data_IF_737956521459
#
_entry.id   IF_737956521459
#
_cell.length_a   1.000
_cell.length_b   1.000
_cell.length_c   1.000
_cell.angle_alpha   90.00
_cell.angle_beta   90.00
_cell.angle_gamma   90.00
#
_symmetry.space_group_name_H-M   'P 1'
#
loop_
_entity.id
_entity.type
_entity.pdbx_description
1 polymer ?
#
# COMPACT_ATOMS: atom_id res chain seq x y z
N UNK A 1 6.27 -5.78 -2.99
CA UNK A 1 5.06 -5.18 -4.02
C UNK A 1 4.82 -3.76 -3.85
N UNK A 2 4.60 -2.82 -4.71
CA UNK A 2 3.97 -1.64 -4.28
C UNK A 2 2.81 -1.14 -5.48
N UNK A 3 1.86 -0.63 -5.11
CA UNK A 3 0.16 -1.05 -5.34
C UNK A 3 -0.01 0.95 -5.21
N UNK A 4 -0.31 1.61 -6.18
CA UNK A 4 -1.59 2.26 -5.81
C UNK A 4 -2.97 2.65 -6.11
N UNK A 5 -3.62 2.39 -5.17
CA UNK A 5 -4.95 2.52 -4.84
C UNK A 5 -5.88 3.48 -5.68
N UNK A 6 -5.48 4.16 -6.81
CA UNK A 6 -6.36 4.86 -8.00
C UNK A 6 -7.94 4.50 -7.94
N UNK A 7 -8.57 5.13 -8.97
CA UNK A 7 -10.08 4.97 -9.29
C UNK A 7 -9.74 3.66 -10.68
N UNK A 8 -9.02 2.81 -10.16
CA UNK A 8 -9.18 0.90 -10.65
C UNK A 8 -10.71 0.71 -9.78
N UNK A 9 -11.22 0.41 -10.49
CA UNK A 9 -12.83 0.21 -10.51
C UNK A 9 -13.27 -0.74 -8.98
N UNK A 10 -12.24 -0.81 -7.50
CA UNK A 10 -12.07 -1.95 -6.76
C UNK A 10 -13.11 -0.69 -5.60
N UNK A 11 -13.63 0.11 -6.48
CA UNK A 11 -14.30 0.87 -5.18
C UNK A 11 -13.76 2.03 -4.90
N UNK A 12 -14.89 3.25 -4.89
CA UNK A 12 -13.95 4.43 -4.56
C UNK A 12 -12.77 4.42 -3.29
N UNK A 13 -11.95 5.41 -2.70
CA UNK A 13 -10.95 5.11 -1.79
C UNK A 13 -11.68 5.95 -0.43
N UNK A 14 -12.94 5.23 -0.23
CA UNK A 14 -13.07 5.09 0.91
C UNK A 14 -12.47 4.34 2.00
N UNK A 15 -10.92 4.45 1.98
CA UNK A 15 -10.40 4.33 2.95
C UNK A 15 -10.03 5.19 3.73
N UNK A 16 -10.63 6.51 3.22
CA UNK A 16 -10.32 7.93 4.50
C UNK A 16 -11.84 7.96 5.10
N UNK A 17 -12.79 7.42 5.29
CA UNK A 17 -13.54 8.44 5.97
C UNK A 17 -13.82 7.12 7.98
N UNK A 18 -12.79 6.47 8.03
CA UNK A 18 -12.66 6.17 9.34
C UNK A 18 -12.44 7.04 10.17
N UNK A 19 -12.50 7.95 10.64
CA UNK A 19 -12.76 8.05 12.41
C UNK A 19 -11.20 8.42 12.55
N UNK A 20 -10.17 8.46 12.51
CA UNK A 20 -8.79 8.15 13.35
C UNK A 20 -8.08 8.95 12.03
N UNK A 21 -8.47 9.87 11.30
CA UNK A 21 -7.38 10.83 10.86
C UNK A 21 -7.00 11.71 11.79
N UNK A 22 -7.73 12.49 13.44
CA UNK A 22 -6.76 13.40 13.63
C UNK A 22 -5.33 12.92 14.75
N UNK A 23 -5.02 11.51 14.57
CA UNK A 23 -4.05 11.16 15.01
C UNK A 23 -2.73 11.03 13.86
N UNK A 24 -2.68 11.61 12.45
CA UNK A 24 -1.89 11.17 11.66
C UNK A 24 -1.34 12.85 11.02
N UNK A 25 -2.40 13.90 11.33
CA UNK A 25 -2.22 14.83 10.82
C UNK A 25 -0.89 16.00 11.66
N UNK A 26 -0.63 15.39 13.19
CA UNK A 26 0.36 16.36 13.79
C UNK A 26 1.58 16.69 13.82
N UNK A 27 2.18 15.19 12.73
CA UNK A 27 3.34 14.87 12.88
C UNK A 27 4.16 15.11 11.19
N UNK A 28 3.28 16.08 10.44
CA UNK A 28 3.53 16.16 9.03
C UNK A 28 4.04 18.01 9.36
N UNK A 29 4.61 18.16 10.35
CA UNK A 29 5.50 19.63 10.00
C UNK A 29 6.63 19.45 9.27
N UNK A 30 6.93 20.04 8.05
CA UNK A 30 7.80 19.81 7.24
C UNK A 30 9.17 21.27 8.43
N UNK A 31 10.24 20.29 8.80
CA UNK A 31 11.31 20.55 9.23
C UNK A 31 13.05 19.26 8.79
N UNK A 32 12.21 18.12 8.96
CA UNK A 32 13.73 17.13 8.51
C UNK A 32 13.26 16.66 7.67
N UNK A 33 14.65 16.61 7.04
CA UNK A 33 15.18 15.85 6.11
C UNK A 33 15.63 14.35 6.75
N UNK A 34 14.76 14.23 7.06
CA UNK A 34 15.16 12.36 7.48
C UNK A 34 13.97 11.83 7.54
N UNK A 35 13.31 11.48 6.48
CA UNK A 35 12.12 11.24 5.90
C UNK A 35 12.02 9.85 6.42
N UNK A 36 11.70 9.10 7.87
CA UNK A 36 11.68 7.71 7.88
C UNK A 36 10.29 7.65 7.48
N UNK A 37 10.30 6.73 6.83
CA UNK A 37 8.71 5.78 5.97
C UNK A 37 8.43 5.12 7.27
N UNK A 38 7.09 5.45 7.33
CA UNK A 38 6.66 4.64 8.33
C UNK A 38 5.95 3.69 7.47
N UNK A 39 5.78 2.56 7.77
CA UNK A 39 4.91 1.63 7.15
C UNK A 39 3.64 0.84 8.29
N UNK A 40 2.86 1.47 8.02
CA UNK A 40 1.00 0.93 8.95
C UNK A 40 0.46 -0.05 8.50
N UNK A 41 -0.13 -1.46 9.50
CA UNK A 41 -1.13 -2.17 9.35
C UNK A 41 -1.78 -1.69 8.23
N UNK A 42 -2.50 -2.36 7.29
CA UNK A 42 -4.07 -1.92 6.32
C UNK A 42 -5.19 -2.54 7.78
N UNK A 43 -5.68 -1.47 7.90
CA UNK A 43 -6.39 -1.97 8.77
C UNK A 43 -7.92 -2.59 8.79
N UNK A 44 -8.50 -2.47 7.39
CA UNK A 44 -9.33 -2.88 6.54
C UNK A 44 -9.13 -4.27 5.49
N UNK A 45 -7.86 -4.88 6.52
CA UNK A 45 -7.46 -6.28 5.51
C UNK A 45 -8.11 -7.39 6.03
N UNK A 46 -9.46 -8.00 5.13
CA UNK A 46 -10.32 -8.72 5.05
C UNK A 46 -10.07 -10.26 4.90
N UNK A 47 -8.54 -10.25 4.42
CA UNK A 47 -8.08 -12.12 4.02
C UNK A 47 -6.65 -11.78 3.76
N UNK A 48 -6.54 -13.29 3.26
CA UNK A 48 -5.06 -13.43 2.79
C UNK A 48 -4.52 -14.10 4.15
N UNK A 49 -3.31 -14.23 4.30
CA UNK A 49 -2.06 -14.89 5.15
C UNK A 49 -0.70 -14.17 5.23
N UNK A 50 -0.72 -13.42 4.24
CA UNK A 50 0.69 -12.26 3.68
C UNK A 50 -0.50 -10.59 4.44
N UNK A 51 0.72 -10.12 5.23
CA UNK A 51 0.65 -8.57 5.53
C UNK A 51 0.17 -7.65 4.49
N UNK A 52 -0.38 -6.60 4.47
CA UNK A 52 -0.59 -5.30 3.61
C UNK A 52 0.22 -4.81 4.60
N UNK A 53 0.53 -3.22 4.14
CA UNK A 53 1.22 -2.42 4.57
C UNK A 53 1.00 -1.29 3.94
N UNK A 54 0.62 0.17 4.73
CA UNK A 54 0.38 1.33 4.31
C UNK A 54 1.70 1.89 4.51
N UNK A 55 1.70 2.59 2.70
CA UNK A 55 3.23 3.41 2.56
C UNK A 55 2.80 5.10 2.83
N UNK A 56 1.60 5.25 1.93
CA UNK A 56 0.97 6.50 2.20
C UNK A 56 -1.08 6.37 2.17
N UNK A 57 -1.12 7.53 1.81
CA UNK A 57 -2.53 7.67 1.80
C UNK A 57 -3.26 6.86 0.83
N UNK A 58 -2.59 6.34 -0.34
CA UNK A 58 -3.01 5.47 -1.45
C UNK A 58 -2.62 4.47 -1.65
N UNK A 59 -0.90 4.49 -1.47
CA UNK A 59 -0.07 3.56 -1.38
C UNK A 59 -0.09 2.42 -0.62
N UNK A 60 -0.08 0.94 -0.76
CA UNK A 60 0.12 -0.36 -0.47
C UNK A 60 1.50 -0.85 -0.46
N UNK A 61 1.67 -1.32 0.21
CA UNK A 61 2.82 -2.29 -0.20
C UNK A 61 2.48 -3.98 0.81
N UNK A 62 2.95 -5.25 -0.17
CA UNK A 62 3.18 -6.66 0.25
C UNK A 62 4.62 -6.81 -0.32
N UNK A 63 4.72 -8.19 0.85
CA UNK A 63 5.89 -9.00 0.13
C UNK A 63 5.51 -9.33 -1.35
N UNK A 64 7.05 -9.90 -2.23
CA UNK A 64 7.24 -9.83 -3.12
C UNK A 64 6.40 -11.78 -3.67
N UNK A 65 5.25 -11.85 -4.23
CA UNK A 65 4.49 -12.89 -5.20
C UNK A 65 5.17 -13.18 -6.45
N UNK A 66 6.12 -13.86 -7.29
CA UNK A 66 6.66 -13.73 -8.37
C UNK A 66 5.37 -13.81 -9.16
N UNK A 67 4.30 -15.01 -9.04
CA UNK A 67 3.76 -15.18 -10.46
C UNK A 67 2.64 -13.96 -10.18
N UNK A 68 2.20 -13.22 -9.44
CA UNK A 68 1.71 -11.80 -9.14
C UNK A 68 2.40 -10.54 -9.97
N UNK A 69 3.78 -10.87 -9.75
CA UNK A 69 4.70 -9.46 -10.37
C UNK A 69 4.52 -9.93 -12.06
N UNK A 70 4.85 -11.29 -12.64
CA UNK A 70 4.70 -11.73 -13.87
C UNK A 70 2.91 -11.46 -14.48
N UNK A 71 2.05 -11.14 -13.52
CA UNK A 71 0.96 -10.47 -14.10
C UNK A 71 0.67 -8.98 -14.41
N UNK A 72 1.50 -8.68 -13.19
CA UNK A 72 1.50 -7.32 -13.41
C UNK A 72 2.04 -6.25 -14.28
N UNK A 73 3.43 -7.13 -14.61
CA UNK A 73 4.50 -7.40 -15.99
C UNK A 73 3.86 -7.22 -17.44
N UNK A 74 2.65 -8.46 -17.60
CA UNK A 74 2.25 -8.58 -18.67
C UNK A 74 0.70 -8.70 -18.94
N UNK A 75 -0.13 -7.52 -17.83
CA UNK A 75 -1.78 -7.04 -17.72
C UNK A 75 -2.17 -6.81 -18.99
N UNK A 76 -3.40 -7.83 -19.71
CA UNK A 76 -3.98 -7.10 -20.83
C UNK A 76 -4.89 -5.66 -20.59
N UNK A 77 -4.67 -5.10 -21.31
CA UNK A 77 -4.78 -3.62 -21.66
C UNK A 77 -6.34 -3.30 -21.43
N UNK A 78 -7.43 -4.36 -21.48
CA UNK A 78 -8.82 -4.25 -20.97
C UNK A 78 -9.20 -4.39 -19.98
N UNK A 79 -8.12 -5.40 -19.22
CA UNK A 79 -8.55 -4.70 -17.29
C UNK A 79 -7.61 -4.06 -16.81
N UNK A 80 -6.96 -3.74 -17.24
CA UNK A 80 -5.57 -2.84 -16.69
C UNK A 80 -6.51 -1.44 -15.41
N UNK A 81 -7.45 -1.35 -16.14
CA UNK A 81 -8.31 0.26 -15.25
C UNK A 81 -9.05 -0.79 -13.96
N UNK A 82 -9.47 -1.93 -14.21
CA UNK A 82 -9.99 -2.81 -12.97
C UNK A 82 -9.01 -3.33 -11.90
N UNK A 83 -7.91 -3.27 -12.09
CA UNK A 83 -6.59 -3.99 -11.19
C UNK A 83 -5.63 -2.20 -10.98
N UNK A 84 -4.78 -2.85 -9.33
CA UNK A 84 -4.22 -1.50 -8.25
C UNK A 84 -3.33 -0.96 -9.48
N UNK A 85 -2.43 -0.38 -9.73
CA UNK A 85 -1.57 -0.34 -10.33
C UNK A 85 -0.19 -0.38 -9.93
N UNK A 86 0.36 -1.18 -10.45
CA UNK A 86 1.59 -1.65 -9.88
C UNK A 86 2.93 -0.82 -9.99
N UNK A 87 3.68 0.01 -9.23
CA UNK A 87 4.35 0.81 -8.92
C UNK A 87 5.76 0.53 -8.78
N UNK A 88 5.88 -1.01 -8.65
CA UNK A 88 7.43 -1.44 -8.39
C UNK A 88 7.81 -2.59 -7.36
N UNK A 89 8.96 -2.62 -6.74
CA UNK A 89 9.43 -2.97 -5.95
C UNK A 89 10.35 -2.58 -5.39
N UNK A 90 10.42 -2.62 -3.78
CA UNK A 90 11.55 -1.87 -3.18
C UNK A 90 11.85 -3.40 -2.24
N UNK A 91 12.79 -3.18 -1.63
CA UNK A 91 13.85 -3.80 -0.72
C UNK A 91 13.51 -3.00 0.88
N UNK A 92 12.88 -3.53 1.83
CA UNK A 92 13.29 -2.96 3.19
C UNK A 92 13.43 -4.23 3.79
N UNK A 93 14.04 -3.95 5.15
CA UNK A 93 13.84 -4.77 6.64
C UNK A 93 12.88 -3.91 7.22
N UNK A 94 11.93 -5.36 7.05
CA UNK A 94 11.22 -5.69 8.65
C UNK A 94 11.69 -5.52 10.01
N UNK A 95 11.65 -5.04 10.81
CA UNK A 95 11.98 -5.13 11.97
C UNK A 95 11.44 -6.68 12.38
N UNK A 96 12.23 -7.85 12.93
CA UNK A 96 11.61 -9.30 13.28
C UNK A 96 10.30 -9.40 14.13
N UNK A 97 8.94 -8.97 14.16
CA UNK A 97 8.19 -9.31 14.79
C UNK A 97 8.31 -10.63 15.48
N UNK A 98 9.28 -10.39 17.03
CA UNK A 98 9.14 -12.11 17.48
C UNK A 98 7.98 -12.08 18.02
N UNK A 99 7.10 -13.24 17.64
CA UNK A 99 6.04 -13.56 17.90
C UNK A 99 5.58 -14.13 19.55
#
# INVERSE_FOLDING_TARGET
MVFLLDDCGMGEAQLLNQHNVNHYHDHLSIDHVDDEVSLLPLNNQVGGHTRMLLLDQGTICKPLNPRELEFYQNIPSDIQNFVPKYKGKFLFNLPKIVR
#
